data_IF_265106859672
#
_entry.id   IF_265106859672
#
_cell.length_a   1.000
_cell.length_b   1.000
_cell.length_c   1.000
_cell.angle_alpha   90.00
_cell.angle_beta   90.00
_cell.angle_gamma   90.00
#
_symmetry.space_group_name_H-M   'P 1'
#
loop_
_entity.id
_entity.type
_entity.pdbx_description
1 polymer ?
#
# COMPACT_ATOMS: atom_id res chain seq x y z
N UNK A 1 -5.82 27.19 -6.45
CA UNK A 1 -6.49 26.11 -7.01
C UNK A 1 -7.20 25.53 -5.91
N UNK A 2 -8.56 25.74 -5.43
CA UNK A 2 -9.50 24.76 -3.77
C UNK A 2 -9.72 23.36 -5.10
N UNK A 3 -9.05 22.30 -4.25
CA UNK A 3 -9.14 20.81 -4.90
C UNK A 3 -9.94 20.40 -3.67
N UNK A 4 -11.19 20.19 -4.57
CA UNK A 4 -12.30 19.88 -4.54
C UNK A 4 -12.99 18.48 -4.82
N UNK A 5 -13.63 17.62 -4.30
CA UNK A 5 -14.30 16.58 -4.60
C UNK A 5 -15.80 17.73 -5.02
N UNK A 6 -16.73 16.90 -6.30
CA UNK A 6 -17.63 18.08 -7.27
C UNK A 6 -18.82 17.46 -6.65
N UNK A 7 -18.74 16.25 -6.46
CA UNK A 7 -20.00 15.49 -5.96
C UNK A 7 -19.88 14.79 -5.01
N UNK A 8 -21.34 15.02 -4.17
CA UNK A 8 -21.13 14.31 -2.90
C UNK A 8 -21.63 12.80 -3.34
N UNK A 9 -20.85 12.26 -1.80
CA UNK A 9 -20.68 10.46 -2.27
C UNK A 9 -22.30 10.02 -2.58
N UNK A 10 -23.13 10.24 -2.15
CA UNK A 10 -24.77 9.70 -2.72
C UNK A 10 -24.33 10.06 -4.06
N UNK A 11 -24.24 11.18 -4.35
CA UNK A 11 -24.80 11.65 -6.18
C UNK A 11 -23.83 10.29 -7.11
N UNK A 12 -22.48 10.91 -6.11
CA UNK A 12 -21.34 9.61 -6.67
C UNK A 12 -21.91 8.20 -7.12
N UNK A 13 -22.45 8.10 -5.70
CA UNK A 13 -22.97 6.29 -5.47
C UNK A 13 -24.28 5.86 -6.63
N UNK A 14 -25.07 7.27 -7.03
CA UNK A 14 -26.09 7.08 -8.11
C UNK A 14 -25.39 7.09 -9.17
N UNK A 15 -24.49 7.56 -9.87
CA UNK A 15 -24.21 8.23 -11.04
C UNK A 15 -23.45 6.97 -11.24
N UNK A 16 -22.90 6.06 -10.54
CA UNK A 16 -22.09 4.46 -10.69
C UNK A 16 -23.22 3.36 -11.19
N UNK A 17 -23.93 3.61 -10.02
CA UNK A 17 -25.15 3.06 -10.07
C UNK A 17 -25.78 3.12 -11.75
N UNK A 18 -26.48 4.05 -11.92
CA UNK A 18 -27.13 4.42 -12.89
C UNK A 18 -26.03 4.02 -14.47
N UNK A 19 -24.80 4.51 -14.65
CA UNK A 19 -24.37 4.08 -15.46
C UNK A 19 -23.75 2.92 -15.68
N UNK A 20 -24.13 1.36 -14.70
CA UNK A 20 -23.30 0.24 -14.39
C UNK A 20 -21.78 0.32 -14.16
N UNK A 21 -21.50 1.42 -14.24
CA UNK A 21 -19.79 1.65 -14.13
C UNK A 21 -18.53 0.35 -13.73
N UNK A 22 -18.14 -0.44 -14.26
CA UNK A 22 -17.28 -1.60 -13.91
C UNK A 22 -16.01 -0.75 -13.29
N UNK A 23 -15.43 -0.67 -11.99
CA UNK A 23 -14.38 0.19 -11.38
C UNK A 23 -13.23 -1.30 -10.80
N UNK A 24 -12.24 -1.30 -11.29
CA UNK A 24 -10.88 -1.81 -10.53
C UNK A 24 -10.65 -0.95 -9.26
N UNK A 25 -10.32 -2.18 -8.32
CA UNK A 25 -9.94 -1.81 -7.33
C UNK A 25 -8.56 -2.35 -6.71
N UNK A 26 -7.41 -1.20 -6.85
CA UNK A 26 -6.11 -1.86 -6.55
C UNK A 26 -5.56 -0.64 -5.50
N UNK A 27 -4.37 -1.11 -4.95
CA UNK A 27 -3.45 -0.75 -4.35
C UNK A 27 -2.02 -0.66 -4.34
N UNK A 28 -1.99 0.63 -4.18
CA UNK A 28 0.28 0.26 -3.98
C UNK A 28 1.17 1.20 -2.89
N UNK A 29 2.09 1.05 -3.01
CA UNK A 29 2.94 2.11 -2.11
C UNK A 29 4.60 2.02 -2.46
N UNK A 30 4.75 3.45 -2.43
CA UNK A 30 6.42 3.44 -2.53
C UNK A 30 6.94 4.42 -1.68
N UNK A 31 7.76 3.68 -1.00
CA UNK A 31 9.25 5.31 -0.90
C UNK A 31 10.22 5.45 -1.52
N UNK A 32 9.99 6.77 -1.72
CA UNK A 32 10.86 7.71 -1.96
C UNK A 32 11.08 8.60 -1.51
N UNK A 33 12.28 9.93 -1.72
CA UNK A 33 12.12 11.30 -1.28
C UNK A 33 11.53 12.43 -2.13
N UNK A 34 10.42 12.33 -1.54
CA UNK A 34 9.35 13.85 -2.03
C UNK A 34 10.07 14.95 -1.20
N UNK A 35 10.05 15.97 -2.43
CA UNK A 35 10.62 17.29 -1.90
C UNK A 35 9.53 18.11 -1.56
N UNK A 36 8.16 18.02 -2.02
CA UNK A 36 7.25 18.64 -1.58
C UNK A 36 5.77 18.07 -1.94
N UNK A 37 5.06 17.49 -0.59
CA UNK A 37 4.19 16.32 -0.51
C UNK A 37 2.80 17.43 -1.38
N UNK A 38 2.97 18.57 -0.54
CA UNK A 38 1.68 19.44 -1.26
C UNK A 38 1.85 19.44 -2.70
N UNK A 39 2.61 20.50 -3.75
CA UNK A 39 2.78 20.18 -4.85
C UNK A 39 2.07 18.66 -5.69
N UNK A 40 3.01 17.81 -4.80
CA UNK A 40 2.69 16.52 -5.46
C UNK A 40 1.29 16.18 -5.20
N UNK A 41 0.39 16.15 -4.38
CA UNK A 41 -0.15 15.65 -3.50
C UNK A 41 -1.52 16.92 -5.20
N UNK A 42 -1.50 18.28 -4.96
CA UNK A 42 -2.33 19.33 -5.96
C UNK A 42 -2.08 18.17 -7.35
N UNK A 43 -0.79 18.14 -7.98
CA UNK A 43 -0.65 17.30 -9.21
C UNK A 43 -1.72 16.05 -9.24
N UNK A 44 -1.49 15.07 -8.72
CA UNK A 44 -2.34 13.40 -8.23
C UNK A 44 -3.71 13.79 -8.34
N UNK A 45 -3.88 15.39 -7.55
CA UNK A 45 -5.74 15.45 -7.71
C UNK A 45 -6.05 15.64 -9.12
N UNK A 46 -5.35 16.52 -9.79
CA UNK A 46 -5.66 17.19 -11.00
C UNK A 46 -5.54 16.34 -12.22
N UNK A 47 -4.57 15.27 -11.67
CA UNK A 47 -4.68 14.19 -13.15
C UNK A 47 -5.63 13.12 -12.94
N UNK A 48 -5.85 12.87 -12.09
CA UNK A 48 -6.70 11.83 -11.10
C UNK A 48 -7.83 11.93 -11.39
N UNK A 49 -8.11 13.27 -10.96
CA UNK A 49 -9.68 13.87 -11.15
C UNK A 49 -10.47 13.66 -12.38
N UNK A 50 -9.46 14.09 -13.27
CA UNK A 50 -9.85 14.07 -14.81
C UNK A 50 -10.21 12.42 -15.27
N UNK A 51 -9.54 11.63 -14.59
CA UNK A 51 -9.75 10.05 -15.17
C UNK A 51 -10.97 9.58 -14.09
N UNK A 52 -11.81 10.29 -13.18
CA UNK A 52 -12.66 9.62 -12.22
C UNK A 52 -12.04 8.84 -11.29
N UNK A 53 -10.80 9.06 -11.10
CA UNK A 53 -9.89 7.95 -9.75
C UNK A 53 -10.84 8.25 -8.87
N UNK A 54 -11.34 7.56 -8.00
CA UNK A 54 -11.94 7.60 -6.38
C UNK A 54 -10.70 7.11 -5.88
N UNK A 55 -10.35 7.32 -4.15
CA UNK A 55 -9.84 6.69 -2.97
C UNK A 55 -9.30 7.44 -2.43
N UNK A 56 -8.38 6.66 -1.24
CA UNK A 56 -7.73 7.73 -0.54
C UNK A 56 -6.28 7.22 -0.69
N UNK A 57 -5.50 8.21 -0.50
CA UNK A 57 -3.71 8.52 -0.69
C UNK A 57 -3.21 9.21 0.27
N UNK A 58 -2.45 8.38 1.01
CA UNK A 58 -1.61 9.43 2.17
C UNK A 58 -0.21 9.86 1.33
N UNK A 59 0.48 11.53 1.41
CA UNK A 59 1.64 11.43 0.82
C UNK A 59 2.03 11.81 1.91
N UNK A 60 3.50 11.64 1.72
CA UNK A 60 4.34 12.25 3.07
C UNK A 60 6.05 12.40 1.95
N UNK A 61 6.86 13.29 3.17
CA UNK A 61 8.13 13.02 2.25
C UNK A 61 8.87 12.09 2.17
N UNK A 62 8.56 11.12 2.22
CA UNK A 62 9.07 9.63 2.53
C UNK A 62 8.44 8.83 1.50
N UNK A 63 7.54 9.08 0.61
CA UNK A 63 6.44 8.68 -0.29
C UNK A 63 5.03 8.50 -0.62
N UNK A 64 4.43 7.42 -0.71
CA UNK A 64 2.63 7.64 -1.15
C UNK A 64 2.56 6.06 -0.85
N UNK A 65 1.24 6.05 -0.05
CA UNK A 65 0.68 5.07 -0.03
C UNK A 65 -1.29 5.29 -0.34
N UNK A 66 -1.36 4.06 -1.54
CA UNK A 66 -2.76 4.39 -2.06
C UNK A 66 -3.87 3.35 -2.56
N UNK A 67 -4.82 3.72 -2.23
CA UNK A 67 -5.73 2.30 -2.64
C UNK A 67 -6.92 2.88 -3.14
N UNK A 68 -7.03 3.02 -4.48
CA UNK A 68 -7.65 3.52 -5.46
C UNK A 68 -8.74 2.19 -6.07
N UNK A 69 -10.00 3.29 -6.66
CA UNK A 69 -11.14 2.45 -7.40
C UNK A 69 -11.01 3.56 -8.99
N UNK A 70 -10.25 2.77 -9.69
CA UNK A 70 -10.53 3.48 -11.15
C UNK A 70 -11.46 2.45 -12.04
N UNK A 71 -12.01 3.69 -13.32
CA UNK A 71 -12.97 2.71 -14.10
C UNK A 71 -12.22 1.99 -14.97
N UNK A 72 -12.55 0.94 -15.33
CA UNK A 72 -12.06 -0.26 -15.71
C UNK A 72 -11.80 0.26 -17.50
N UNK A 73 -12.86 1.63 -17.74
CA UNK A 73 -12.01 2.04 -19.29
C UNK A 73 -10.99 2.86 -19.52
N UNK A 74 -10.35 3.64 -17.97
CA UNK A 74 -9.67 4.79 -17.66
C UNK A 74 -8.09 4.05 -16.95
N UNK A 75 -8.44 2.50 -16.89
CA UNK A 75 -7.12 1.86 -16.35
C UNK A 75 -5.80 1.66 -16.97
N UNK A 76 -6.00 2.03 -18.75
CA UNK A 76 -4.77 1.76 -19.16
C UNK A 76 -3.47 3.48 -19.48
N UNK A 77 -4.93 4.54 -19.25
CA UNK A 77 -4.44 5.73 -19.40
C UNK A 77 -3.98 6.26 -17.87
N UNK A 78 -4.63 5.01 -16.35
CA UNK A 78 -4.10 5.95 -15.28
C UNK A 78 -2.47 5.08 -15.62
N UNK A 79 -2.42 3.51 -15.88
CA UNK A 79 -1.07 2.82 -15.83
C UNK A 79 0.08 4.39 -16.67
N UNK A 80 -0.54 4.89 -17.39
CA UNK A 80 0.45 5.80 -18.56
C UNK A 80 0.88 7.30 -17.46
N UNK A 81 -0.30 7.59 -16.81
CA UNK A 81 0.04 8.68 -15.59
C UNK A 81 1.23 8.28 -14.56
N UNK A 82 1.51 6.82 -14.30
CA UNK A 82 1.98 6.92 -13.47
C UNK A 82 3.46 6.61 -13.70
N UNK A 83 3.57 6.38 -15.30
CA UNK A 83 4.83 6.16 -15.52
C UNK A 83 5.39 7.27 -15.98
N UNK A 84 4.69 8.23 -15.98
CA UNK A 84 5.16 10.10 -16.41
C UNK A 84 5.85 10.25 -15.14
N UNK A 85 5.49 9.71 -13.64
CA UNK A 85 6.25 9.72 -12.60
C UNK A 85 7.13 8.93 -12.36
N UNK A 86 8.23 9.85 -12.26
CA UNK A 86 9.87 8.89 -12.32
C UNK A 86 9.93 7.61 -11.21
N UNK A 87 9.41 8.06 -9.90
CA UNK A 87 9.81 7.36 -8.89
C UNK A 87 8.67 6.36 -8.99
N UNK A 88 7.51 6.46 -10.20
CA UNK A 88 6.58 4.94 -9.98
C UNK A 88 6.78 4.10 -11.31
N UNK A 89 7.72 5.12 -12.21
CA UNK A 89 8.50 3.55 -12.93
C UNK A 89 8.34 2.51 -12.43
N UNK A 90 7.51 1.20 -13.20
CA UNK A 90 7.63 -0.32 -12.85
C UNK A 90 6.77 -0.38 -11.19
N UNK A 91 6.11 0.56 -10.91
CA UNK A 91 5.49 0.29 -9.51
C UNK A 91 5.08 -0.97 -9.77
N UNK A 92 5.04 -1.71 -8.81
CA UNK A 92 3.90 -2.77 -8.58
C UNK A 92 2.66 -2.33 -7.61
N UNK A 93 1.47 -2.62 -8.69
CA UNK A 93 0.04 -2.92 -8.58
C UNK A 93 -0.61 -3.59 -7.77
N UNK A 94 -1.03 -4.24 -6.83
CA UNK A 94 -2.11 -5.05 -6.20
C UNK A 94 -3.62 -4.68 -6.42
N UNK A 95 -3.54 -5.77 -7.38
CA UNK A 95 -5.41 -5.46 -7.61
C UNK A 95 -6.19 -6.25 -6.65
N UNK A 96 -6.87 -5.87 -6.41
CA UNK A 96 -8.19 -6.56 -5.78
C UNK A 96 -8.61 -8.10 -6.22
N UNK A 97 -9.06 -9.17 -5.62
CA UNK A 97 -10.03 -10.27 -6.40
C UNK A 97 -11.30 -9.84 -6.58
N UNK A 98 -11.75 -9.38 -5.93
CA UNK A 98 -13.00 -8.65 -5.96
C UNK A 98 -12.99 -7.32 -6.02
N UNK A 99 -14.12 -6.63 -7.18
CA UNK A 99 -14.13 -5.27 -7.62
C UNK A 99 -15.12 -4.86 -7.36
N UNK A 100 -15.23 -3.84 -5.86
CA UNK A 100 -16.72 -3.12 -6.01
C UNK A 100 -16.68 -2.16 -6.24
N UNK A 101 -17.48 -1.62 -7.15
CA UNK A 101 -17.75 -0.27 -7.79
C UNK A 101 -17.69 0.90 -7.18
N UNK A 102 -18.42 0.37 -5.75
CA UNK A 102 -18.71 1.59 -4.70
C UNK A 102 -17.46 1.42 -3.34
N UNK A 103 -16.33 1.16 -3.72
CA UNK A 103 -15.16 0.78 -2.66
C UNK A 103 -14.64 1.97 -2.17
N UNK A 104 -14.78 3.35 -3.17
CA UNK A 104 -14.48 4.72 -2.82
C UNK A 104 -15.57 5.56 -3.69
N UNK A 105 -15.76 6.66 -2.74
CA UNK A 105 -17.19 7.35 -3.28
C UNK A 105 -16.33 8.72 -3.96
N UNK A 106 -15.02 8.98 -3.26
CA UNK A 106 -14.82 10.63 -3.38
C UNK A 106 -12.91 9.68 -3.52
N UNK A 107 -12.60 10.97 -3.74
CA UNK A 107 -10.51 11.14 -4.17
C UNK A 107 -10.22 11.58 -3.14
N UNK A 108 -9.57 11.33 -1.95
CA UNK A 108 -9.44 12.11 -0.93
C UNK A 108 -7.55 11.68 -1.27
N UNK A 109 -6.62 12.57 -1.19
CA UNK A 109 -4.98 12.55 -0.72
C UNK A 109 -4.84 13.62 0.15
N UNK A 110 -4.45 13.01 1.21
CA UNK A 110 -3.96 13.19 3.08
C UNK A 110 -2.63 13.86 2.66
N UNK A 111 -1.71 14.86 3.21
CA UNK A 111 -0.87 14.81 3.31
C UNK A 111 -0.42 14.42 4.69
N UNK A 112 0.72 13.94 5.28
CA UNK A 112 0.60 12.93 6.17
C UNK A 112 2.30 13.15 6.79
N UNK A 113 2.63 12.83 7.82
CA UNK A 113 3.52 13.09 8.50
C UNK A 113 4.81 11.36 7.68
N UNK A 114 4.17 10.64 7.80
CA UNK A 114 4.48 9.23 7.73
C UNK A 114 3.34 8.06 6.50
N UNK A 115 3.66 7.90 5.35
CA UNK A 115 2.45 6.96 4.75
C UNK A 115 2.46 5.83 5.19
N UNK A 116 2.98 5.77 6.47
CA UNK A 116 2.77 3.80 7.54
C UNK A 116 2.81 4.72 8.82
N UNK A 117 2.03 4.17 9.48
CA UNK A 117 1.43 4.99 11.22
C UNK A 117 2.69 3.76 11.64
N UNK A 118 4.19 3.36 11.57
CA UNK A 118 4.81 2.50 12.10
C UNK A 118 5.61 2.98 13.61
N UNK A 119 5.62 4.19 14.49
CA UNK A 119 5.80 4.81 15.55
C UNK A 119 7.27 5.20 15.39
N UNK A 120 8.08 4.83 14.46
CA UNK A 120 9.73 4.88 14.60
C UNK A 120 10.03 6.05 14.33
N UNK A 121 11.05 6.90 14.51
CA UNK A 121 11.87 7.49 14.09
C UNK A 121 12.27 7.69 13.11
N UNK A 122 12.14 8.32 12.25
CA UNK A 122 12.87 8.65 10.59
C UNK A 122 14.10 8.61 10.79
N UNK A 123 14.90 9.17 12.04
CA UNK A 123 16.71 9.29 12.38
C UNK A 123 17.12 7.66 12.59
N UNK A 124 16.14 6.44 12.96
CA UNK A 124 16.68 5.78 13.10
C UNK A 124 16.97 4.36 12.35
N UNK A 125 16.27 4.45 10.92
CA UNK A 125 16.38 3.66 9.69
C UNK A 125 16.45 4.80 8.53
N UNK A 126 16.61 3.77 7.60
CA UNK A 126 16.74 4.59 5.99
C UNK A 126 15.80 3.49 5.77
N UNK A 127 14.81 4.27 5.22
CA UNK A 127 13.79 3.70 4.10
C UNK A 127 13.82 3.08 2.39
N UNK A 128 15.23 3.46 2.29
CA UNK A 128 15.73 3.17 1.20
C UNK A 128 16.78 1.75 0.95
N UNK A 129 16.67 1.28 2.74
CA UNK A 129 17.74 0.15 3.04
C UNK A 129 16.15 -0.83 3.04
N UNK A 130 15.62 -1.74 1.85
CA UNK A 130 14.95 -2.50 1.95
C UNK A 130 15.41 -4.22 1.79
N UNK A 131 14.38 -5.15 2.47
CA UNK A 131 15.24 -6.35 1.93
C UNK A 131 14.76 -6.63 0.39
N UNK A 132 15.35 -8.23 0.10
CA UNK A 132 14.80 -8.68 -1.05
C UNK A 132 13.48 -8.98 -1.06
N UNK A 133 12.64 -8.40 -2.52
CA UNK A 133 11.82 -8.80 -2.89
C UNK A 133 12.09 -10.74 -3.21
N UNK A 134 11.18 -11.25 -2.92
CA UNK A 134 11.67 -12.97 -3.39
C UNK A 134 9.70 -13.31 -4.47
N UNK A 135 10.25 -13.80 -5.67
CA UNK A 135 9.08 -14.57 -5.70
C UNK A 135 8.26 -16.09 -5.68
N UNK A 136 7.30 -16.56 -5.47
CA UNK A 136 6.95 -17.24 -5.02
C UNK A 136 7.54 -18.60 -4.71
N UNK A 137 8.82 -19.13 -5.83
CA UNK A 137 9.59 -20.27 -5.96
C UNK A 137 10.55 -19.97 -4.98
N UNK A 138 11.41 -18.79 -5.10
CA UNK A 138 12.18 -19.07 -3.78
C UNK A 138 11.84 -18.28 -2.72
N UNK A 139 10.32 -18.11 -2.65
CA UNK A 139 9.87 -17.85 -0.91
C UNK A 139 9.75 -19.57 -0.33
N UNK A 140 9.67 -20.24 -1.39
CA UNK A 140 9.11 -21.46 -1.04
C UNK A 140 9.94 -22.59 -0.57
N UNK A 141 11.24 -21.86 -1.36
CA UNK A 141 12.43 -22.73 -0.93
C UNK A 141 13.03 -22.17 0.24
N UNK A 142 12.80 -20.75 0.73
CA UNK A 142 13.88 -20.48 1.77
C UNK A 142 12.76 -20.56 2.89
N UNK A 143 11.14 -20.71 3.20
CA UNK A 143 10.63 -21.22 4.14
C UNK A 143 10.86 -22.98 4.75
N UNK A 144 11.02 -23.44 3.83
CA UNK A 144 11.38 -24.77 4.34
C UNK A 144 13.17 -25.04 4.72
N UNK A 145 14.08 -24.01 4.52
CA UNK A 145 15.42 -24.10 5.26
C UNK A 145 15.05 -23.78 6.79
N UNK A 146 16.30 -24.37 7.44
CA UNK A 146 16.16 -24.77 8.79
C UNK A 146 16.96 -23.45 8.95
N UNK A 147 17.81 -22.60 8.38
CA UNK A 147 18.30 -21.10 9.20
C UNK A 147 17.34 -20.09 8.67
N UNK A 148 16.16 -20.55 7.98
CA UNK A 148 14.95 -19.50 8.23
C UNK A 148 13.88 -19.41 8.79
N UNK A 149 13.80 -17.57 9.33
CA UNK A 149 12.54 -17.83 10.66
C UNK A 149 11.38 -16.84 9.48
N UNK A 150 10.26 -17.30 9.41
CA UNK A 150 9.40 -16.69 9.08
C UNK A 150 8.33 -16.00 9.72
N UNK A 151 8.23 -14.49 9.36
CA UNK A 151 6.86 -14.12 9.86
C UNK A 151 6.11 -13.35 9.39
N UNK A 152 4.88 -13.47 9.53
CA UNK A 152 3.63 -12.62 9.50
C UNK A 152 3.51 -11.15 9.89
N UNK A 153 3.29 -10.33 8.86
CA UNK A 153 3.57 -8.60 8.82
C UNK A 153 1.93 -8.65 9.44
N UNK A 154 1.33 -9.34 8.99
CA UNK A 154 0.05 -9.09 8.79
C UNK A 154 -0.71 -8.51 10.13
N UNK A 155 -1.85 -7.95 10.05
CA UNK A 155 -2.93 -8.31 11.19
C UNK A 155 -3.19 -9.66 11.55
N UNK A 156 -3.73 -9.28 12.63
CA UNK A 156 -3.70 -11.36 13.64
C UNK A 156 -5.28 -11.17 13.24
N UNK A 157 -6.55 -10.74 12.48
CA UNK A 157 -7.28 -11.52 12.30
C UNK A 157 -6.77 -12.13 10.89
N UNK A 158 -6.05 -11.14 10.06
CA UNK A 158 -5.30 -12.15 8.62
C UNK A 158 -4.96 -13.28 8.75
N UNK A 159 -4.04 -13.12 9.78
CA UNK A 159 -3.35 -14.09 9.79
C UNK A 159 -4.39 -15.79 10.36
N UNK A 160 -5.50 -15.49 11.34
CA UNK A 160 -6.76 -16.15 11.39
C UNK A 160 -7.37 -17.24 10.22
N UNK A 161 -7.16 -16.32 8.97
CA UNK A 161 -7.72 -16.75 8.02
C UNK A 161 -7.10 -17.95 6.96
N UNK A 162 -6.01 -17.57 7.66
CA UNK A 162 -4.45 -18.50 6.80
C UNK A 162 -2.90 -18.08 6.94
N UNK A 163 -2.27 -19.00 7.46
CA UNK A 163 -0.92 -18.08 7.24
C UNK A 163 -0.12 -19.67 7.11
N UNK A 164 1.26 -19.47 6.43
CA UNK A 164 2.21 -20.11 6.08
C UNK A 164 2.66 -21.29 7.40
N UNK A 165 2.68 -22.16 7.10
CA UNK A 165 3.13 -23.08 8.73
C UNK A 165 4.49 -22.96 8.77
N UNK A 166 4.63 -22.59 10.64
CA UNK A 166 5.73 -22.25 10.52
C UNK A 166 6.09 -20.87 11.34
N UNK A 167 5.02 -20.25 10.67
CA UNK A 167 5.38 -18.55 10.82
C UNK A 167 4.83 -17.81 11.98
N UNK A 168 5.81 -17.33 12.77
CA UNK A 168 6.10 -16.30 13.58
C UNK A 168 4.81 -15.62 13.13
N UNK A 169 3.43 -15.89 14.34
CA UNK A 169 2.45 -14.73 14.36
C UNK A 169 2.15 -14.02 15.32
N UNK A 170 3.39 -12.35 14.93
CA UNK A 170 2.25 -10.83 16.20
C UNK A 170 1.18 -10.86 16.61
N UNK A 171 0.72 -11.51 17.84
CA UNK A 171 -0.47 -11.33 17.92
C UNK A 171 -1.37 -9.95 18.50
N UNK A 172 -1.65 -9.03 17.57
CA UNK A 172 -1.56 -7.23 18.07
C UNK A 172 -2.43 -7.14 16.85
N UNK A 173 -3.12 -5.56 16.87
CA UNK A 173 -4.28 -5.29 16.07
C UNK A 173 -2.81 -3.89 15.42
N UNK A 174 -2.34 -4.08 15.29
CA UNK A 174 -1.46 -3.22 14.61
C UNK A 174 0.16 -3.12 14.16
N UNK A 175 0.32 -2.56 13.23
CA UNK A 175 1.40 -3.05 13.03
C UNK A 175 3.04 -2.33 13.76
N UNK A 176 2.77 -1.61 14.38
CA UNK A 176 3.22 -0.47 15.11
C UNK A 176 3.84 -1.49 16.42
N UNK A 177 2.94 -2.47 16.83
CA UNK A 177 3.15 -3.17 17.74
C UNK A 177 3.55 -4.25 17.81
N UNK A 178 3.19 -4.90 16.58
CA UNK A 178 4.69 -5.78 15.42
C UNK A 178 5.88 -5.87 15.80
N UNK A 179 6.52 -4.75 15.74
CA UNK A 179 7.36 -4.80 15.28
C UNK A 179 8.49 -4.79 16.72
N UNK A 180 7.83 -4.49 18.21
CA UNK A 180 8.47 -4.47 19.22
C UNK A 180 8.52 -6.39 19.53
N UNK A 181 7.78 -7.16 18.61
CA UNK A 181 7.71 -8.78 19.05
C UNK A 181 8.62 -8.81 17.89
N UNK A 182 8.56 -8.48 16.69
CA UNK A 182 9.60 -8.74 15.54
C UNK A 182 11.20 -8.18 16.42
N UNK A 183 11.59 -7.67 16.59
CA UNK A 183 12.58 -6.72 17.60
C UNK A 183 12.78 -8.50 18.37
N UNK A 184 12.12 -8.67 19.59
CA UNK A 184 12.45 -9.38 20.22
C UNK A 184 12.64 -10.88 20.06
N UNK A 185 12.01 -11.37 18.54
CA UNK A 185 12.21 -12.28 17.70
C UNK A 185 13.72 -12.42 17.09
N UNK A 186 14.54 -11.39 16.61
CA UNK A 186 15.12 -10.87 15.96
C UNK A 186 16.64 -11.22 17.02
N UNK A 187 16.46 -10.85 18.18
CA UNK A 187 17.51 -11.01 19.49
C UNK A 187 17.37 -12.74 19.76
N UNK A 188 16.05 -13.21 19.96
CA UNK A 188 16.35 -14.52 20.25
C UNK A 188 17.22 -15.39 19.22
N UNK A 189 16.67 -15.20 17.93
CA UNK A 189 17.07 -15.93 17.09
C UNK A 189 18.40 -15.86 16.64
N UNK A 190 18.65 -14.24 16.45
CA UNK A 190 20.13 -14.01 16.02
C UNK A 190 20.56 -13.62 14.86
N UNK A 191 21.45 -13.21 14.93
CA UNK A 191 21.43 -11.96 12.88
C UNK A 191 21.65 -13.12 11.94
N UNK A 192 22.55 -14.22 12.44
CA UNK A 192 22.69 -15.24 11.62
C UNK A 192 22.06 -15.86 10.79
N UNK A 193 20.21 -15.49 10.88
CA UNK A 193 19.06 -16.21 10.40
C UNK A 193 18.57 -15.47 9.28
N UNK A 194 18.12 -16.07 8.09
CA UNK A 194 17.40 -15.43 7.70
C UNK A 194 15.67 -15.10 7.96
N UNK A 195 15.75 -13.60 7.89
CA UNK A 195 14.07 -13.43 8.05
C UNK A 195 13.19 -13.74 7.07
N UNK A 196 12.40 -14.03 6.84
CA UNK A 196 11.38 -14.05 5.81
C UNK A 196 9.82 -13.77 5.86
N UNK A 197 10.10 -12.23 5.83
CA UNK A 197 8.51 -11.60 6.30
C UNK A 197 7.61 -11.41 4.83
N UNK A 198 6.34 -11.54 5.12
CA UNK A 198 4.72 -11.56 4.16
C UNK A 198 3.79 -10.72 4.84
#
# INVERSE_FOLDING_TARGET
MQLYNKLSAEERARIIDENSQQRITLSFYKYFKLGNPKIFRDHLFVTWSKLDILGRIYSANEGINAQLSVPKENINEFKETLQDIIPFNKIRLNFALEHYSKSFLKLTIKIRKKIVADGLDDKTFNVANIGKHLDAENFNKMINDSNTVCIDMRNHYESEIGFFKGAIKPNVDTFRESLKIIDNELEKNGSEKNYLMY
#
